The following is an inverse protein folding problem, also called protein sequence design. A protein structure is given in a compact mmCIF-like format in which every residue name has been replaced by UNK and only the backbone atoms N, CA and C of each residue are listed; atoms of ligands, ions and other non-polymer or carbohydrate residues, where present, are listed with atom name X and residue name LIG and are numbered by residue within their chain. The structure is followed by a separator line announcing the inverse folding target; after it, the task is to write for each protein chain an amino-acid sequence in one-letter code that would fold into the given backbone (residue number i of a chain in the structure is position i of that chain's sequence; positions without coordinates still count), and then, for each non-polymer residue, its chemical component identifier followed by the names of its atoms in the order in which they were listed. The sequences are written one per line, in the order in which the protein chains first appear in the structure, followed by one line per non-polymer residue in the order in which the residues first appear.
data_IF_352092556149
#
_entry.id   IF_352092556149
#
_cell.length_a   1.000
_cell.length_b   1.000
_cell.length_c   1.000
_cell.angle_alpha   90.00
_cell.angle_beta   90.00
_cell.angle_gamma   90.00
#
_symmetry.space_group_name_H-M   'P 1'
#
loop_
_entity.id
_entity.type
_entity.pdbx_description
1 polymer ?
#
# COMPACT_ATOMS: atom_id res chain seq x y z
N UNK A 1 18.99 -22.35 -12.33
CA UNK A 1 19.43 -21.26 -12.09
C UNK A 1 18.06 -21.37 -10.69
N UNK A 2 18.74 -21.44 -9.56
CA UNK A 2 17.69 -21.36 -8.39
C UNK A 2 17.73 -19.98 -7.55
N UNK A 3 16.50 -19.43 -7.30
CA UNK A 3 15.95 -17.97 -6.87
C UNK A 3 15.68 -18.83 -5.57
N UNK A 4 16.62 -18.60 -4.46
CA UNK A 4 15.93 -18.97 -3.03
C UNK A 4 15.23 -17.81 -2.49
N UNK A 5 13.49 -18.34 -2.56
CA UNK A 5 12.79 -17.49 -2.07
C UNK A 5 13.12 -16.91 -0.64
N UNK A 6 12.94 -16.04 0.07
CA UNK A 6 13.22 -15.46 1.48
C UNK A 6 11.98 -15.01 1.75
N UNK A 7 11.19 -15.21 2.71
CA UNK A 7 10.22 -14.73 3.26
C UNK A 7 10.30 -15.01 4.86
N UNK A 8 9.59 -13.68 5.12
CA UNK A 8 10.11 -13.03 6.31
C UNK A 8 8.71 -12.56 7.41
N UNK A 9 8.07 -13.89 8.08
CA UNK A 9 7.20 -13.46 8.70
C UNK A 9 7.54 -13.00 10.27
N UNK A 10 7.30 -12.33 10.42
CA UNK A 10 7.23 -11.95 12.17
C UNK A 10 5.91 -11.47 12.94
N UNK A 11 6.36 -12.39 14.22
CA UNK A 11 4.87 -12.61 14.70
C UNK A 11 4.98 -11.97 15.68
N UNK A 12 4.57 -10.87 16.02
CA UNK A 12 4.42 -10.25 17.71
C UNK A 12 3.76 -10.79 18.53
N UNK A 13 3.92 -11.26 19.68
CA UNK A 13 3.31 -11.72 20.80
C UNK A 13 2.70 -10.47 21.55
N UNK A 14 1.63 -10.74 22.63
CA UNK A 14 0.80 -9.82 23.06
C UNK A 14 1.80 -9.07 23.96
N UNK A 15 1.48 -7.98 23.81
CA UNK A 15 2.49 -7.02 24.69
C UNK A 15 3.66 -6.49 23.85
N UNK A 16 3.88 -6.12 22.88
CA UNK A 16 4.21 -5.65 21.68
C UNK A 16 3.75 -4.32 21.67
N UNK A 17 4.36 -3.24 21.86
CA UNK A 17 3.32 -2.10 21.07
C UNK A 17 3.72 -1.83 19.21
N UNK A 18 2.59 -1.21 19.14
CA UNK A 18 2.01 -1.08 18.15
C UNK A 18 3.54 -0.52 16.82
N UNK A 19 3.17 -0.64 15.68
CA UNK A 19 4.25 -0.05 14.89
C UNK A 19 4.82 1.22 15.12
N UNK A 20 6.45 1.79 14.87
CA UNK A 20 6.92 2.54 15.25
C UNK A 20 5.99 4.03 14.88
N UNK A 21 5.80 4.60 15.61
CA UNK A 21 4.80 5.91 15.18
C UNK A 21 5.76 6.83 14.62
N UNK A 22 5.30 7.31 13.21
CA UNK A 22 6.11 8.08 12.19
C UNK A 22 7.43 8.84 12.87
N UNK A 23 8.19 8.53 12.29
CA UNK A 23 9.47 9.17 12.86
C UNK A 23 9.48 10.88 12.73
N UNK A 24 9.45 11.13 13.06
CA UNK A 24 9.46 13.21 12.66
C UNK A 24 10.22 13.27 11.80
N UNK A 25 10.30 13.21 10.16
CA UNK A 25 11.27 13.11 9.39
C UNK A 25 10.87 12.45 8.57
N UNK A 26 9.46 11.33 8.37
CA UNK A 26 8.70 10.94 7.17
C UNK A 26 7.73 11.97 6.23
N UNK A 27 7.92 11.81 4.82
CA UNK A 27 7.12 12.92 4.44
C UNK A 27 6.05 11.53 3.68
N UNK A 28 5.01 12.41 3.48
CA UNK A 28 3.22 12.20 3.31
C UNK A 28 3.03 12.82 2.34
N UNK A 29 1.90 11.94 1.64
CA UNK A 29 1.33 12.44 0.78
C UNK A 29 0.24 13.61 1.20
N UNK A 30 0.33 14.43 2.39
CA UNK A 30 0.11 15.20 3.35
C UNK A 30 1.06 16.80 3.12
N UNK A 31 2.40 16.21 3.24
CA UNK A 31 3.59 17.31 2.76
C UNK A 31 3.82 17.43 1.63
N UNK A 32 4.03 16.22 1.09
CA UNK A 32 5.03 16.09 -0.44
C UNK A 32 3.73 15.84 -2.29
N UNK A 33 4.08 16.82 -2.61
CA UNK A 33 3.16 16.59 -3.75
C UNK A 33 3.64 15.72 -4.88
N UNK A 34 4.70 14.93 -5.07
CA UNK A 34 5.01 13.55 -5.78
C UNK A 34 3.81 12.41 -4.73
N UNK A 35 4.28 12.29 -3.42
CA UNK A 35 3.60 11.58 -2.94
C UNK A 35 1.91 11.65 -3.06
N UNK A 36 1.62 12.72 -3.05
CA UNK A 36 0.14 13.01 -3.54
C UNK A 36 -0.77 12.87 -4.45
N UNK A 37 0.23 12.99 -5.61
CA UNK A 37 0.49 12.35 -7.23
C UNK A 37 -0.24 10.82 -6.87
N UNK A 38 0.33 10.22 -6.57
CA UNK A 38 1.04 8.64 -6.05
C UNK A 38 -0.30 8.26 -5.73
N UNK A 39 -0.79 8.96 -4.35
CA UNK A 39 -1.93 8.93 -4.13
C UNK A 39 -3.03 8.84 -4.76
N UNK A 40 -3.20 9.77 -5.53
CA UNK A 40 -4.62 10.08 -6.41
C UNK A 40 -4.81 9.49 -7.20
N UNK A 41 -3.79 8.98 -8.07
CA UNK A 41 -3.94 8.81 -9.58
C UNK A 41 -3.54 7.23 -9.42
N UNK A 42 -2.99 6.41 -8.37
CA UNK A 42 -3.15 4.80 -8.09
C UNK A 42 -3.60 4.80 -6.99
N UNK A 43 -3.60 4.82 -5.89
CA UNK A 43 -3.89 4.81 -4.52
C UNK A 43 -5.43 4.54 -4.17
N UNK A 44 -5.93 5.81 -4.75
CA UNK A 44 -7.09 5.82 -4.24
C UNK A 44 -7.85 5.44 -5.24
N UNK A 45 -7.80 4.97 -6.60
CA UNK A 45 -8.95 4.56 -7.45
C UNK A 45 -8.80 2.96 -7.00
N UNK A 46 -7.55 2.23 -6.70
CA UNK A 46 -7.45 1.05 -6.70
C UNK A 46 -8.43 0.67 -5.33
N UNK A 47 -8.02 1.74 -4.56
CA UNK A 47 -8.77 1.27 -3.21
C UNK A 47 -9.95 1.61 -2.80
N UNK A 48 -10.84 2.80 -3.86
CA UNK A 48 -12.01 2.75 -3.96
C UNK A 48 -12.70 1.66 -4.61
N UNK A 49 -12.43 1.04 -5.63
CA UNK A 49 -12.30 -0.40 -6.54
C UNK A 49 -12.79 -1.18 -5.42
N UNK A 50 -11.82 -1.41 -4.21
CA UNK A 50 -12.27 -2.66 -3.72
C UNK A 50 -12.84 -2.53 -2.74
N UNK A 51 -12.79 -1.52 -1.32
CA UNK A 51 -13.30 -0.92 -0.40
C UNK A 51 -14.25 -0.07 -0.45
N UNK A 52 -15.25 -0.65 0.59
CA UNK A 52 -16.69 0.80 0.41
C UNK A 52 -15.94 1.82 1.24
N UNK A 53 -16.85 2.89 1.00
CA UNK A 53 -16.03 4.60 1.74
C UNK A 53 -16.30 4.40 3.44
N UNK A 54 -17.37 3.12 3.61
CA UNK A 54 -17.44 3.22 5.20
C UNK A 54 -16.62 2.15 5.91
N UNK A 55 -16.24 1.39 4.91
CA UNK A 55 -15.22 0.12 5.35
C UNK A 55 -13.73 1.41 5.54
N UNK A 56 -13.30 2.36 4.52
CA UNK A 56 -12.33 3.09 4.85
C UNK A 56 -12.04 3.95 5.49
N UNK A 57 -10.87 3.43 6.60
CA UNK A 57 -10.62 5.14 7.97
C UNK A 57 -9.77 5.68 7.64
N UNK A 58 -8.61 5.52 6.89
CA UNK A 58 -7.28 6.17 6.18
C UNK A 58 -6.96 5.54 5.51
N UNK A 59 -6.11 6.18 4.18
CA UNK A 59 -5.22 5.98 3.62
C UNK A 59 -4.04 7.36 3.47
N UNK A 60 -2.87 6.74 3.78
CA UNK A 60 -1.71 7.89 3.53
C UNK A 60 -0.67 6.58 2.43
N UNK A 61 -0.09 7.90 1.92
CA UNK A 61 1.07 7.60 1.06
C UNK A 61 2.39 7.80 1.62
N UNK A 62 3.48 7.48 1.78
CA UNK A 62 4.92 8.09 2.55
C UNK A 62 5.93 7.31 2.10
N UNK A 63 7.63 8.03 2.29
CA UNK A 63 8.38 7.44 1.79
C UNK A 63 9.39 6.77 3.43
N UNK A 64 9.93 5.66 2.74
CA UNK A 64 10.43 5.44 3.63
C UNK A 64 11.02 4.76 5.11
N UNK A 65 9.59 3.69 5.09
CA UNK A 65 8.74 3.15 6.44
C UNK A 65 9.97 1.99 6.72
N UNK A 66 10.39 1.09 5.54
CA UNK A 66 10.99 0.10 5.51
C UNK A 66 12.36 -0.05 4.70
N UNK A 67 13.39 0.26 4.67
CA UNK A 67 14.27 0.23 3.33
C UNK A 67 15.02 1.26 3.13
N UNK A 68 15.03 1.58 1.32
CA UNK A 68 15.99 2.66 1.02
C UNK A 68 14.95 4.11 1.06
N UNK A 69 15.48 5.35 0.87
CA UNK A 69 14.54 6.54 1.62
C UNK A 69 13.64 6.96 0.26
N UNK A 70 13.94 6.27 -0.82
CA UNK A 70 12.63 6.61 -2.14
C UNK A 70 12.02 5.64 -1.86
N UNK A 71 11.79 4.80 -1.15
CA UNK A 71 10.67 3.55 -1.68
C UNK A 71 9.23 4.23 -1.32
N UNK A 72 8.13 4.33 -1.89
CA UNK A 72 7.12 4.85 -1.50
C UNK A 72 6.54 3.53 -1.40
N UNK A 73 5.90 4.00 0.29
CA UNK A 73 4.78 2.52 0.58
C UNK A 73 3.64 3.38 0.76
N UNK A 74 2.42 2.88 0.41
CA UNK A 74 1.45 2.91 1.10
C UNK A 74 0.40 2.09 2.09
N UNK A 75 -0.60 2.88 3.11
CA UNK A 75 -1.07 2.60 4.19
C UNK A 75 -2.26 2.66 4.05
N UNK A 76 -2.88 1.46 4.06
CA UNK A 76 -4.76 1.81 3.91
C UNK A 76 -5.02 1.24 5.79
N UNK A 77 -6.01 1.89 6.24
CA UNK A 77 -6.82 1.06 7.30
C UNK A 77 -8.05 1.40 7.27
N UNK A 78 -8.73 0.14 7.37
CA UNK A 78 -10.13 -0.41 7.48
C UNK A 78 -10.50 -1.23 8.27
N UNK A 79 -11.95 -1.26 8.89
CA UNK A 79 -12.78 -1.60 9.75
C UNK A 79 -11.03 -1.74 10.47
N UNK A 80 -10.91 -0.91 11.44
CA UNK A 80 -9.67 -1.15 12.31
C UNK A 80 -8.65 -2.13 12.27
N UNK A 81 -8.23 -2.75 11.30
CA UNK A 81 -7.24 -3.42 10.28
C UNK A 81 -6.42 -2.25 9.55
N UNK A 82 -4.85 -2.56 9.84
CA UNK A 82 -4.27 -2.04 8.96
C UNK A 82 -3.39 -2.85 7.97
N UNK A 83 -3.28 -2.19 6.72
CA UNK A 83 -2.73 -2.82 5.63
C UNK A 83 -1.29 -1.97 4.97
N UNK A 84 0.06 -2.40 5.18
CA UNK A 84 1.10 -1.43 4.51
C UNK A 84 1.72 -2.46 3.79
N UNK A 85 1.89 -1.84 2.25
CA UNK A 85 2.78 -2.36 1.32
C UNK A 85 3.16 -1.46 0.28
N UNK A 86 4.52 -1.91 -0.07
CA UNK A 86 5.51 -0.79 -0.53
C UNK A 86 4.73 -1.10 -2.52
N UNK A 87 4.85 0.26 -2.51
CA UNK A 87 4.05 0.57 -4.07
C UNK A 87 5.08 0.38 -5.16
N UNK A 88 6.06 1.57 -4.94
CA UNK A 88 7.17 1.16 -5.44
C UNK A 88 8.82 1.83 -5.41
N UNK A 89 9.63 1.20 -5.68
CA UNK A 89 10.98 1.22 -5.08
C UNK A 89 11.65 2.41 -5.63
N UNK A 90 12.79 3.30 -5.15
CA UNK A 90 13.33 4.39 -5.93
C UNK A 90 14.32 3.73 -6.78
N UNK A 91 14.84 2.75 -6.53
CA UNK A 91 16.21 2.12 -6.86
C UNK A 91 15.34 1.83 -8.58
N UNK A 92 13.70 2.16 -8.72
CA UNK A 92 13.44 1.69 -10.54
C UNK A 92 13.66 3.16 -11.08
N UNK A 93 13.59 4.60 -10.79
CA UNK A 93 13.30 5.62 -10.72
C UNK A 93 13.62 6.27 -12.55
N UNK A 94 14.36 5.57 -13.03
CA UNK A 94 15.03 5.83 -14.32
C UNK A 94 13.91 4.54 -15.57
N UNK A 95 13.51 3.64 -15.14
CA UNK A 95 13.11 2.69 -16.23
C UNK A 95 12.23 2.21 -15.17
N UNK A 96 11.45 2.70 -14.38
CA UNK A 96 10.42 2.08 -13.55
C UNK A 96 9.19 1.72 -13.96
N UNK A 97 8.00 1.05 -13.28
CA UNK A 97 6.62 0.58 -13.93
C UNK A 97 6.09 1.49 -14.25
N UNK A 98 5.15 2.07 -14.99
CA UNK A 98 3.99 2.65 -15.43
C UNK A 98 3.33 2.52 -14.11
N UNK A 99 2.32 3.49 -14.19
CA UNK A 99 0.86 3.84 -13.15
C UNK A 99 0.07 2.69 -13.07
N UNK A 100 -0.30 2.05 -14.34
CA UNK A 100 -0.84 1.16 -14.56
C UNK A 100 0.05 -0.45 -14.17
N UNK A 101 1.07 -0.27 -14.02
CA UNK A 101 2.14 -1.50 -13.78
C UNK A 101 1.74 -1.57 -11.79
N UNK A 102 1.90 -0.08 -11.49
CA UNK A 102 2.08 -0.15 -9.98
C UNK A 102 0.85 -0.56 -9.35
N UNK A 103 -0.42 -0.04 -10.04
CA UNK A 103 -2.42 -0.32 -9.96
C UNK A 103 -2.38 -1.21 -9.81
N UNK A 104 -1.64 -1.80 -11.14
CA UNK A 104 -1.76 -3.90 -11.06
C UNK A 104 -1.15 -4.62 -9.78
N UNK A 105 -0.21 -4.16 -9.42
CA UNK A 105 0.36 -5.15 -8.48
C UNK A 105 0.10 -4.55 -6.79
N UNK A 106 -0.41 -3.13 -6.51
CA UNK A 106 -0.87 -3.04 -5.72
C UNK A 106 -2.03 -3.30 -5.68
N UNK A 107 -3.50 -3.74 -6.71
CA UNK A 107 -4.60 -4.19 -6.71
C UNK A 107 -4.63 -5.90 -6.41
N UNK A 108 -3.87 -6.10 -7.03
CA UNK A 108 -3.21 -7.70 -6.55
C UNK A 108 -3.47 -7.98 -4.93
N UNK A 109 -2.24 -7.11 -4.38
CA UNK A 109 -1.97 -7.48 -3.44
C UNK A 109 -2.85 -7.29 -1.88
N UNK A 110 -3.75 -5.66 -2.48
CA UNK A 110 -5.01 -5.25 -1.75
C UNK A 110 -5.91 -6.78 -1.93
N UNK A 111 -6.46 -6.95 -2.93
CA UNK A 111 -7.44 -8.03 -3.00
C UNK A 111 -7.44 -9.05 -2.23
N UNK A 112 -6.56 -9.77 -2.04
CA UNK A 112 -5.35 -10.96 -1.36
C UNK A 112 -5.73 -10.74 0.39
N UNK A 113 -5.09 -9.30 0.85
CA UNK A 113 -5.68 -8.88 1.42
C UNK A 113 -6.80 -8.65 2.35
N UNK A 114 -8.29 -8.15 1.40
CA UNK A 114 -9.03 -7.89 1.94
C UNK A 114 -9.75 -9.43 1.82
N UNK A 115 -9.23 -9.86 1.43
CA UNK A 115 -9.98 -11.92 1.23
C UNK A 115 -9.53 -12.61 2.77
N UNK A 116 -7.75 -11.80 3.50
CA UNK A 116 -7.31 -12.07 4.63
C UNK A 116 -8.06 -11.45 5.87
N UNK A 117 -8.74 -10.54 5.28
CA UNK A 117 -9.10 -9.70 6.53
C UNK A 117 -10.46 -10.22 7.28
N UNK A 118 -10.62 -9.64 8.89
CA UNK A 118 -12.16 -10.05 9.17
C UNK A 118 -12.95 -9.37 9.03
N UNK A 119 -13.05 -8.75 7.72
CA UNK A 119 -14.40 -8.13 7.49
C UNK A 119 -14.98 -8.35 5.79
N UNK A 120 -13.86 -8.62 5.47
CA UNK A 120 -13.55 -9.25 3.90
C UNK A 120 -13.59 -10.80 3.88
N UNK A 121 -13.11 -11.53 4.70
CA UNK A 121 -13.08 -12.75 4.75
C UNK A 121 -13.47 -14.43 3.74
N UNK A 122 -12.73 -14.52 2.77
CA UNK A 122 -13.16 -15.10 1.71
C UNK A 122 -13.84 -14.61 0.70
N UNK A 123 -13.85 -13.50 0.68
CA UNK A 123 -14.36 -12.62 -0.25
C UNK A 123 -13.36 -12.19 -1.29
N UNK A 124 -13.31 -12.89 -2.69
CA UNK A 124 -12.56 -12.34 -4.18
C UNK A 124 -12.95 -10.94 -4.45
N UNK A 125 -12.95 -10.16 -4.45
CA UNK A 125 -13.12 -8.64 -4.66
C UNK A 125 -12.64 -8.57 -6.50
N UNK A 126 -13.18 -8.36 -7.26
CA UNK A 126 -12.17 -8.36 -8.59
C UNK A 126 -12.34 -6.20 -8.34
N UNK A 127 -10.78 -6.16 -8.92
CA UNK A 127 -10.65 -4.67 -8.74
C UNK A 127 -11.28 -3.97 -10.33
N UNK A 128 -11.84 -2.98 -10.26
CA UNK A 128 -12.67 -2.33 -11.06
C UNK A 128 -12.10 -0.60 -11.05
N UNK A 129 -11.09 -0.50 -11.37
CA UNK A 129 -10.59 1.14 -11.33
C UNK A 129 -10.22 1.76 -12.94
N UNK A 130 -10.38 3.04 -12.67
CA UNK A 130 -9.82 3.65 -14.49
C UNK A 130 -8.86 4.83 -13.84
N UNK A 131 -7.63 4.91 -14.13
CA UNK A 131 -6.55 5.79 -13.15
C UNK A 131 -6.85 7.23 -13.95
N UNK A 132 -7.79 7.50 -15.28
CA UNK A 132 -7.72 8.66 -15.70
C UNK A 132 -6.70 8.90 -16.53
N UNK A 133 -6.52 9.88 -17.56
CA UNK A 133 -5.65 10.36 -18.52
C UNK A 133 -4.59 10.96 -17.44
N UNK A 134 -3.10 10.89 -17.31
CA UNK A 134 -2.22 10.98 -17.38
C UNK A 134 -1.71 12.82 -16.83
#
# INVERSE_FOLDING_TARGET
MSSAYRSSLTIHPPGQSPPPRASSGERTDASDPGLRRWRRVVVDPVVASLLTPEEVEAVAVRDGVHGHPDDVWVCVTACGEQYVAMLLSGEWAQTGPSDEEVAAGFADQLQDWVAESRFGWGQLREPAYDLGEP
#
